data_IF_572316399382
#
_entry.id   IF_572316399382
#
_cell.length_a   1.000
_cell.length_b   1.000
_cell.length_c   1.000
_cell.angle_alpha   90.00
_cell.angle_beta   90.00
_cell.angle_gamma   90.00
#
_symmetry.space_group_name_H-M   'P 1'
#
loop_
_entity.id
_entity.type
_entity.pdbx_description
1 polymer ?
#
# COMPACT_ATOMS: atom_id res chain seq x y z
N UNK A 1 13.48 -17.84 1.88
CA UNK A 1 14.20 -17.66 0.47
C UNK A 1 14.26 -16.59 -0.41
N UNK A 2 15.44 -16.10 -0.35
CA UNK A 2 15.62 -15.04 -1.02
C UNK A 2 18.02 -14.90 -1.34
N UNK A 3 17.61 -15.48 -2.12
CA UNK A 3 18.86 -14.70 -3.14
C UNK A 3 18.96 -14.00 -4.64
N UNK A 4 19.33 -12.96 -4.34
CA UNK A 4 19.31 -12.51 -5.89
C UNK A 4 20.74 -11.72 -6.69
N UNK A 5 21.67 -12.67 -7.63
CA UNK A 5 22.48 -11.50 -7.96
C UNK A 5 22.06 -10.87 -9.58
N UNK A 6 22.64 -9.39 -9.36
CA UNK A 6 22.87 -9.09 -10.66
C UNK A 6 21.58 -7.99 -10.88
N UNK A 7 20.61 -7.65 -10.19
CA UNK A 7 19.88 -6.39 -11.22
C UNK A 7 19.86 -5.28 -10.46
N UNK A 8 20.05 -3.82 -10.70
CA UNK A 8 19.93 -2.67 -10.35
C UNK A 8 19.36 -2.53 -8.93
N UNK A 9 20.47 -1.68 -8.08
CA UNK A 9 20.20 -1.46 -6.50
C UNK A 9 18.88 -1.14 -6.22
N UNK A 10 18.64 0.07 -6.88
CA UNK A 10 16.76 0.47 -6.11
C UNK A 10 15.81 -0.62 -6.38
N UNK A 11 15.13 -1.49 -7.03
CA UNK A 11 14.43 -2.26 -7.54
C UNK A 11 14.80 -3.61 -5.96
N UNK A 12 15.82 -4.17 -5.97
CA UNK A 12 16.13 -5.06 -4.55
C UNK A 12 16.12 -4.52 -3.56
N UNK A 13 16.47 -3.10 -3.56
CA UNK A 13 16.27 -2.02 -1.66
C UNK A 13 15.09 -2.26 -1.91
N UNK A 14 14.16 -2.01 -2.62
CA UNK A 14 12.46 -1.48 -2.68
C UNK A 14 11.91 -2.93 -2.45
N UNK A 15 12.49 -3.91 -2.85
CA UNK A 15 11.87 -5.24 -2.61
C UNK A 15 12.14 -5.90 -1.02
N UNK A 16 13.25 -5.57 -0.56
CA UNK A 16 13.68 -6.02 1.00
C UNK A 16 12.91 -4.56 1.74
N UNK A 17 12.47 -3.62 1.44
CA UNK A 17 11.90 -2.60 2.23
C UNK A 17 10.39 -3.11 2.20
N UNK A 18 9.44 -3.46 0.98
CA UNK A 18 8.63 -3.87 1.33
C UNK A 18 8.19 -4.95 1.93
N UNK A 19 8.88 -5.49 1.83
CA UNK A 19 8.92 -7.37 2.55
C UNK A 19 9.16 -6.90 3.99
N UNK A 20 10.03 -5.81 4.78
CA UNK A 20 10.43 -5.96 5.34
C UNK A 20 8.73 -5.05 6.40
N UNK A 21 8.06 -4.07 5.35
CA UNK A 21 7.07 -3.60 5.34
C UNK A 21 5.67 -4.49 6.17
N UNK A 22 5.68 -5.88 5.09
CA UNK A 22 4.60 -6.98 5.00
C UNK A 22 4.80 -7.47 6.36
N UNK A 23 5.86 -7.55 6.50
CA UNK A 23 5.85 -8.56 7.68
C UNK A 23 6.04 -7.62 9.08
N UNK A 24 6.15 -6.24 9.21
CA UNK A 24 5.56 -5.67 10.50
C UNK A 24 4.18 -5.55 10.07
N UNK A 25 3.12 -5.43 9.23
CA UNK A 25 2.15 -5.40 9.19
C UNK A 25 1.60 -6.86 9.62
N UNK A 26 1.84 -8.02 9.34
CA UNK A 26 1.81 -9.45 9.58
C UNK A 26 2.08 -9.51 11.40
N UNK A 27 2.87 -9.64 11.61
CA UNK A 27 3.35 -9.36 13.21
C UNK A 27 2.29 -8.79 13.55
N UNK A 28 2.07 -7.62 13.46
CA UNK A 28 0.75 -6.59 14.26
C UNK A 28 -0.24 -7.22 14.26
N UNK A 29 -1.21 -7.79 13.30
CA UNK A 29 -2.26 -8.89 12.89
C UNK A 29 -2.17 -9.78 13.99
N UNK A 30 -1.54 -11.14 13.39
CA UNK A 30 -0.93 -12.35 13.99
C UNK A 30 -0.57 -11.91 15.55
N UNK A 31 -0.58 -11.00 16.06
CA UNK A 31 -0.62 -10.92 17.78
C UNK A 31 -1.62 -10.11 18.57
N UNK A 32 -2.58 -10.04 17.34
CA UNK A 32 -3.83 -10.07 18.18
C UNK A 32 -4.64 -10.98 18.94
N UNK A 33 -4.75 -10.81 20.06
CA UNK A 33 -4.97 -11.73 20.75
C UNK A 33 -6.41 -11.97 21.54
N UNK A 34 -7.70 -12.74 20.34
CA UNK A 34 -8.94 -12.67 20.53
C UNK A 34 -9.46 -13.91 20.27
N UNK A 35 -10.36 -14.52 21.21
CA UNK A 35 -10.67 -15.99 20.94
C UNK A 35 -12.18 -16.08 19.93
N UNK A 36 -12.42 -15.13 19.05
CA UNK A 36 -13.29 -15.52 18.40
C UNK A 36 -12.91 -15.39 16.87
N UNK A 37 -11.61 -14.46 16.75
CA UNK A 37 -11.13 -13.79 15.84
C UNK A 37 -9.44 -14.48 15.59
N UNK A 38 -9.16 -14.91 14.43
CA UNK A 38 -7.90 -14.88 13.95
C UNK A 38 -7.53 -14.08 12.62
N UNK A 39 -6.18 -13.10 12.42
CA UNK A 39 -5.96 -12.54 11.68
C UNK A 39 -4.29 -12.47 11.41
N UNK A 40 -4.19 -12.76 10.04
CA UNK A 40 -2.61 -12.77 9.05
C UNK A 40 -3.12 -11.84 8.15
N UNK A 41 -1.76 -11.37 7.58
CA UNK A 41 -1.56 -11.21 5.80
C UNK A 41 -0.67 -12.01 5.41
N UNK A 42 -1.02 -12.13 3.94
CA UNK A 42 -0.15 -12.14 3.02
C UNK A 42 -0.02 -11.23 1.92
N UNK A 43 1.23 -10.81 0.98
CA UNK A 43 1.10 -10.29 0.43
C UNK A 43 1.50 -11.44 -0.99
N UNK A 44 0.20 -11.56 -1.96
CA UNK A 44 -0.44 -12.44 -2.93
C UNK A 44 0.60 -11.48 -4.05
N UNK A 45 0.65 -10.25 -4.52
CA UNK A 45 1.64 -9.68 -5.44
C UNK A 45 2.35 -8.37 -4.98
N UNK A 46 3.38 -7.86 -5.49
CA UNK A 46 3.71 -7.10 -5.28
C UNK A 46 4.50 -6.47 -6.93
N UNK A 47 3.40 -4.80 -7.28
CA UNK A 47 4.76 -4.23 -8.47
C UNK A 47 4.87 -2.86 -8.32
N UNK A 48 6.06 -3.00 -8.61
CA UNK A 48 6.90 -1.48 -8.47
C UNK A 48 6.11 -0.54 -9.57
N UNK A 49 5.82 0.44 -9.76
CA UNK A 49 6.15 1.41 -10.85
C UNK A 49 6.99 2.33 -11.26
N UNK A 50 7.61 1.82 -12.93
CA UNK A 50 8.82 2.22 -13.22
C UNK A 50 8.73 3.08 -14.34
N UNK A 51 7.79 3.75 -14.40
CA UNK A 51 7.32 4.44 -15.69
C UNK A 51 6.36 5.89 -14.66
N UNK A 52 6.92 7.17 -15.41
CA UNK A 52 5.70 8.20 -15.15
C UNK A 52 4.27 8.07 -15.49
N UNK A 53 4.33 7.06 -16.33
CA UNK A 53 3.22 7.28 -16.66
C UNK A 53 1.55 5.97 -15.89
N UNK A 54 2.44 5.67 -15.34
CA UNK A 54 1.94 4.26 -14.60
C UNK A 54 1.45 4.83 -13.30
N UNK A 55 1.88 5.90 -12.66
CA UNK A 55 1.19 6.42 -11.68
C UNK A 55 1.02 7.85 -11.82
N UNK A 56 0.40 8.31 -13.11
CA UNK A 56 -0.21 9.73 -13.38
C UNK A 56 -1.54 9.79 -12.49
N UNK A 57 -2.24 8.98 -12.20
CA UNK A 57 -3.78 8.62 -11.26
C UNK A 57 -3.32 9.37 -9.82
N UNK A 58 -1.73 9.52 -9.28
CA UNK A 58 -1.36 10.08 -7.81
C UNK A 58 -1.24 11.76 -8.30
N UNK A 59 0.20 11.31 -9.73
CA UNK A 59 0.71 12.55 -9.79
C UNK A 59 0.08 14.08 -10.23
N UNK A 60 -1.13 13.55 -11.21
CA UNK A 60 -2.25 14.60 -11.74
C UNK A 60 -2.70 15.29 -10.56
N UNK A 61 -2.85 14.81 -8.96
CA UNK A 61 -3.22 15.27 -7.84
C UNK A 61 -2.34 15.93 -7.28
N UNK A 62 -1.45 16.39 -7.69
CA UNK A 62 -0.43 16.70 -6.93
C UNK A 62 -0.40 18.23 -7.15
N UNK A 63 -0.29 18.79 -5.93
CA UNK A 63 0.47 20.40 -5.34
C UNK A 63 1.26 20.51 -4.69
N UNK A 64 2.45 21.10 -5.49
CA UNK A 64 3.73 21.43 -4.55
C UNK A 64 4.05 20.19 -3.38
N UNK A 65 3.90 19.29 -4.03
CA UNK A 65 4.27 17.97 -3.44
C UNK A 65 3.27 16.99 -2.47
N UNK A 66 1.91 17.34 -2.88
CA UNK A 66 1.22 17.03 -1.45
C UNK A 66 -0.14 16.83 -2.41
N UNK A 67 -1.12 15.75 -1.66
CA UNK A 67 -2.38 15.67 -2.32
C UNK A 67 -3.94 15.47 -1.84
N UNK A 68 -4.62 15.90 -1.75
CA UNK A 68 -5.91 15.77 -1.24
C UNK A 68 -6.44 14.04 -0.85
N UNK A 69 -6.02 13.41 0.46
CA UNK A 69 -6.32 11.84 0.31
C UNK A 69 -7.47 11.65 -0.04
N UNK A 70 -8.64 12.03 -0.36
CA UNK A 70 -10.14 11.56 -0.71
C UNK A 70 -9.81 10.98 -2.03
N UNK A 71 -9.53 12.31 -2.83
CA UNK A 71 -9.31 12.14 -3.98
C UNK A 71 -8.33 11.48 -4.88
N UNK A 72 -7.17 11.43 -3.51
CA UNK A 72 -6.26 10.06 -4.65
C UNK A 72 -7.10 8.32 -3.89
N UNK A 73 -7.54 8.53 -2.90
CA UNK A 73 -8.39 7.41 -2.56
C UNK A 73 -9.06 7.10 -4.11
N UNK A 74 -9.95 7.93 -4.22
CA UNK A 74 -10.53 7.80 -5.10
C UNK A 74 -10.32 7.31 -6.69
N UNK A 75 -9.29 7.85 -7.25
CA UNK A 75 -8.24 7.80 -7.96
C UNK A 75 -7.38 6.07 -8.15
N UNK A 76 -6.77 5.83 -7.04
CA UNK A 76 -6.10 4.62 -6.54
C UNK A 76 -7.04 3.14 -6.77
N UNK A 77 -8.54 3.66 -5.91
CA UNK A 77 -9.63 2.75 -6.89
C UNK A 77 -9.93 2.76 -7.69
N UNK A 78 -10.16 3.75 -8.78
CA UNK A 78 -9.96 3.89 -10.12
C UNK A 78 -9.16 2.95 -11.05
N UNK A 79 -7.81 3.31 -10.43
CA UNK A 79 -6.75 2.67 -11.20
C UNK A 79 -6.65 1.43 -10.95
N UNK A 80 -6.67 0.55 -9.62
CA UNK A 80 -6.67 -0.97 -9.97
C UNK A 80 -7.66 -1.58 -10.18
N UNK A 81 -8.71 -1.32 -10.29
CA UNK A 81 -9.98 -1.75 -11.23
C UNK A 81 -9.64 -2.04 -12.43
N UNK A 82 -8.86 -0.96 -13.24
CA UNK A 82 -8.99 -0.76 -14.95
C UNK A 82 -8.27 -2.27 -15.25
N UNK A 83 -8.70 -3.19 -15.98
CA UNK A 83 -8.11 -4.36 -16.15
C UNK A 83 -7.41 -3.87 -16.83
N UNK A 84 -6.80 -3.32 -18.13
CA UNK A 84 -5.48 -2.19 -18.33
C UNK A 84 -3.93 -2.56 -17.60
N UNK A 85 -4.48 -1.99 -16.30
CA UNK A 85 -3.35 -2.10 -15.29
C UNK A 85 -3.27 -3.58 -14.85
N UNK A 86 -3.76 -4.73 -15.41
CA UNK A 86 -3.25 -5.82 -15.20
C UNK A 86 -2.71 -6.71 -13.56
N UNK A 87 -3.61 -5.97 -12.66
CA UNK A 87 -3.57 -6.14 -11.31
C UNK A 87 -4.38 -7.30 -10.58
N UNK A 88 -3.47 -8.23 -9.96
CA UNK A 88 -3.98 -9.59 -9.56
C UNK A 88 -5.16 -9.16 -8.39
N UNK A 89 -6.03 -10.19 -8.26
CA UNK A 89 -7.38 -10.19 -7.42
C UNK A 89 -6.59 -10.27 -6.16
N UNK A 90 -6.85 -9.76 -5.21
CA UNK A 90 -6.85 -9.32 -3.96
C UNK A 90 -7.63 -9.12 -2.73
N UNK A 91 -7.43 -9.61 -1.65
CA UNK A 91 -8.55 -8.98 -0.77
C UNK A 91 -8.45 -7.21 -0.17
N UNK A 92 -7.54 -6.71 -0.10
CA UNK A 92 -6.77 -5.20 0.03
C UNK A 92 -5.87 -5.18 -0.77
N UNK A 93 -5.61 -3.84 -1.75
CA UNK A 93 -4.49 -3.29 -1.99
C UNK A 93 -3.88 -1.77 -1.42
N UNK A 94 -2.59 -2.03 -0.86
CA UNK A 94 -1.76 -1.03 -0.48
C UNK A 94 -1.31 -0.22 -1.85
N UNK A 95 -1.25 1.17 -1.89
CA UNK A 95 0.11 2.43 -2.65
C UNK A 95 0.52 2.95 -1.64
N UNK A 96 1.74 2.72 -1.89
CA UNK A 96 2.77 3.32 -1.10
C UNK A 96 3.42 4.32 -1.86
N UNK A 97 3.18 5.89 -1.54
CA UNK A 97 4.06 6.64 -2.51
C UNK A 97 4.93 7.87 -1.92
N UNK A 98 5.99 8.53 -2.27
CA UNK A 98 6.61 9.77 -1.79
C UNK A 98 5.92 11.25 -1.64
N UNK A 99 4.86 10.97 -2.14
CA UNK A 99 4.29 12.29 -2.06
C UNK A 99 3.25 12.74 -0.68
N UNK A 100 3.02 13.64 -0.13
CA UNK A 100 2.38 14.09 1.10
C UNK A 100 0.63 13.56 1.20
N UNK A 101 0.73 13.75 1.83
CA UNK A 101 -1.23 13.29 2.01
C UNK A 101 -1.79 14.70 2.92
N UNK A 102 -2.68 15.33 2.73
CA UNK A 102 -2.80 16.60 3.37
C UNK A 102 -3.37 15.83 5.01
N UNK A 103 -2.37 16.32 6.17
CA UNK A 103 -2.94 16.59 7.73
C UNK A 103 -3.05 14.12 7.93
N UNK A 104 -2.45 13.56 7.14
CA UNK A 104 -2.75 12.33 7.23
C UNK A 104 -0.66 11.74 7.04
N UNK A 105 -0.28 10.64 7.58
CA UNK A 105 0.30 9.79 6.84
C UNK A 105 -0.26 8.67 6.33
N UNK A 106 -1.31 8.16 6.24
CA UNK A 106 -1.94 6.89 5.57
C UNK A 106 -3.53 7.25 5.41
N UNK A 107 -4.41 6.86 4.85
CA UNK A 107 -5.85 6.97 4.34
C UNK A 107 -6.30 6.09 3.70
N UNK A 108 -7.63 5.30 4.34
CA UNK A 108 -8.06 4.06 4.11
C UNK A 108 -9.76 4.26 3.72
N UNK A 109 -10.80 3.94 2.99
CA UNK A 109 -12.19 3.85 3.33
C UNK A 109 -12.24 2.81 4.23
N UNK A 110 -13.30 3.12 5.16
CA UNK A 110 -13.99 2.53 6.02
C UNK A 110 -14.36 1.21 6.14
N UNK A 111 -14.75 0.10 6.58
CA UNK A 111 -15.72 -1.14 6.47
C UNK A 111 -15.40 -1.58 5.37
N UNK A 112 -14.66 -1.53 4.39
CA UNK A 112 -14.63 -2.17 2.95
C UNK A 112 -13.83 -3.38 2.33
N UNK A 113 -13.28 -4.04 3.55
CA UNK A 113 -12.83 -5.13 3.16
C UNK A 113 -13.80 -6.37 2.34
N UNK A 114 -13.15 -6.87 1.74
CA UNK A 114 -13.94 -7.67 0.47
C UNK A 114 -14.48 -6.85 -0.70
N UNK A 115 -14.21 -5.79 -0.41
CA UNK A 115 -15.31 -4.94 -1.68
C UNK A 115 -14.48 -4.26 -2.71
N UNK A 116 -14.95 -3.59 -3.68
CA UNK A 116 -14.34 -3.04 -4.92
C UNK A 116 -13.62 -1.53 -4.20
N UNK A 117 -13.80 -1.31 -2.49
CA UNK A 117 -13.05 -0.08 -2.28
C UNK A 117 -12.58 -0.41 -1.30
N UNK A 118 -11.52 -1.58 -1.06
CA UNK A 118 -10.45 -2.25 -0.38
C UNK A 118 -9.23 -1.54 -0.58
N UNK A 119 -8.91 -0.34 -0.48
CA UNK A 119 -7.89 0.36 -1.34
C UNK A 119 -7.53 1.20 0.07
N UNK A 120 -5.53 1.41 0.47
CA UNK A 120 -5.51 2.22 1.37
C UNK A 120 -4.44 2.68 0.80
N UNK A 121 -3.59 4.21 0.91
CA UNK A 121 -3.06 5.20 0.30
C UNK A 121 -1.83 5.05 1.65
N UNK A 122 -0.34 4.81 1.47
CA UNK A 122 0.46 5.32 2.81
C UNK A 122 1.61 5.82 2.21
N UNK A 123 1.76 7.04 3.25
CA UNK A 123 3.33 8.13 2.93
C UNK A 123 4.05 6.95 3.22
N UNK A 124 5.34 6.88 2.67
CA UNK A 124 6.52 5.99 2.91
C UNK A 124 7.26 7.13 2.90
N UNK A 125 7.83 7.35 4.11
CA UNK A 125 8.92 7.83 4.88
C UNK A 125 10.45 7.23 5.29
N UNK A 126 10.42 5.89 4.34
CA UNK A 126 11.51 5.01 4.83
C UNK A 126 11.65 4.81 6.47
N UNK A 127 10.28 4.76 6.89
CA UNK A 127 11.30 4.46 8.91
C UNK A 127 10.11 3.57 9.11
N UNK A 128 10.24 2.53 10.30
CA UNK A 128 10.26 1.90 10.81
C UNK A 128 8.39 2.00 11.09
N UNK A 129 7.81 3.09 11.13
CA UNK A 129 6.38 4.03 11.04
C UNK A 129 5.17 3.54 10.12
N UNK A 130 6.72 3.53 8.89
CA UNK A 130 5.20 3.36 7.84
C UNK A 130 4.84 1.55 8.22
N UNK A 131 4.95 1.03 8.34
CA UNK A 131 4.75 -0.42 8.59
C UNK A 131 3.40 -0.70 9.86
N UNK A 132 3.45 0.83 11.23
CA UNK A 132 1.97 0.88 11.80
C UNK A 132 1.36 1.36 10.91
N UNK A 133 1.82 2.54 10.26
CA UNK A 133 0.60 3.21 9.54
C UNK A 133 0.03 2.34 8.12
N UNK A 134 0.37 1.29 7.74
CA UNK A 134 -0.21 0.90 6.66
C UNK A 134 -0.69 -0.14 7.15
N UNK A 135 -0.66 -0.62 8.79
CA UNK A 135 -1.40 -1.69 9.50
C UNK A 135 -2.39 -1.13 9.55
N UNK A 136 -2.65 0.65 10.30
CA UNK A 136 -3.25 1.08 10.68
C UNK A 136 -4.57 1.07 9.70
N UNK A 137 -4.44 2.01 8.35
CA UNK A 137 -5.14 1.65 7.18
C UNK A 137 -5.87 0.23 6.92
N UNK A 138 -4.92 -0.57 7.17
CA UNK A 138 -6.21 -1.87 6.95
C UNK A 138 -6.83 -2.20 7.92
N UNK A 139 -6.17 -1.85 8.99
CA UNK A 139 -7.19 -1.57 10.49
C UNK A 139 -8.66 -1.13 10.47
N UNK A 140 -8.72 0.02 9.23
CA UNK A 140 -10.23 1.00 9.23
C UNK A 140 -11.10 -0.11 8.55
N UNK A 141 -11.03 -1.20 8.30
CA UNK A 141 -11.73 -2.40 7.32
C UNK A 141 -12.71 -3.16 7.99
#
# INVERSE_FOLDING_TARGET
>A
WVEFKGASNAINEMTIWYTYIAEAINIRYRTIVDPDISIGTVVTSFKILTNESDDDFIEDLIDSGSFDGASGLNAFRSWYQDPANGIPMADHYMYFTGFSIHYAMGIAYRKTMCTGSSVSIIENYFTAGVGAAAAHELGHR
#
